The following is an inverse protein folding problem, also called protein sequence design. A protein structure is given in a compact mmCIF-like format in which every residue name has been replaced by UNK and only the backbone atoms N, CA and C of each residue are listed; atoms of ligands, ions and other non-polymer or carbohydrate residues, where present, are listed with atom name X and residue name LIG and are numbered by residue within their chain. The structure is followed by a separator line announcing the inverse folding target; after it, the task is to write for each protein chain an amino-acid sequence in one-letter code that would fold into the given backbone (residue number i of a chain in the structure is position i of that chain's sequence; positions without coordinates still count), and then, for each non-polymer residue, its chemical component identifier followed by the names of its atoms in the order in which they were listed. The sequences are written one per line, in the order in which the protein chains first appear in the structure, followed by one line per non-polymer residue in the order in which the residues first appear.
data_IF_948717831880
#
_entry.id   IF_948717831880
#
_cell.length_a   1.000
_cell.length_b   1.000
_cell.length_c   1.000
_cell.angle_alpha   90.00
_cell.angle_beta   90.00
_cell.angle_gamma   90.00
#
_symmetry.space_group_name_H-M   'P 1'
#
loop_
_entity.id
_entity.type
_entity.pdbx_description
1 polymer ?
#
# COMPACT_ATOMS: atom_id res chain seq x y z
N UNK A 1 -29.31 37.55 -19.84
CA UNK A 1 -29.15 36.20 -19.83
C UNK A 1 -28.06 35.74 -18.16
N UNK A 2 -29.28 35.24 -17.54
CA UNK A 2 -28.82 34.84 -16.12
C UNK A 2 -27.21 33.50 -16.58
N UNK A 3 -26.12 34.24 -15.84
CA UNK A 3 -24.91 33.99 -16.01
C UNK A 3 -25.33 32.24 -15.13
N UNK A 4 -25.07 31.27 -15.85
CA UNK A 4 -25.47 29.66 -15.27
C UNK A 4 -24.34 29.79 -14.11
N UNK A 5 -24.65 29.35 -13.07
CA UNK A 5 -23.67 29.81 -11.98
C UNK A 5 -22.75 28.38 -11.67
N UNK A 6 -21.43 28.57 -12.34
CA UNK A 6 -20.63 27.72 -12.73
C UNK A 6 -20.03 26.87 -11.36
N UNK A 7 -20.45 25.65 -11.25
CA UNK A 7 -20.30 24.89 -10.23
C UNK A 7 -18.30 24.78 -9.83
N UNK A 8 -17.94 25.74 -9.15
CA UNK A 8 -16.45 25.60 -9.57
C UNK A 8 -15.74 25.76 -7.94
N UNK A 9 -14.88 24.32 -8.12
CA UNK A 9 -13.62 23.94 -6.96
C UNK A 9 -12.49 23.79 -6.77
N UNK A 10 -11.72 24.88 -6.18
CA UNK A 10 -10.14 24.40 -5.96
C UNK A 10 -9.49 23.10 -5.77
N UNK A 11 -8.57 23.07 -6.44
CA UNK A 11 -7.78 21.74 -6.27
C UNK A 11 -6.57 21.79 -5.84
N UNK A 12 -5.87 21.56 -4.93
CA UNK A 12 -4.69 21.20 -4.54
C UNK A 12 -4.24 20.01 -5.96
N UNK A 13 -3.53 19.86 -6.64
CA UNK A 13 -3.20 19.32 -7.60
C UNK A 13 -1.37 18.31 -7.08
N UNK A 14 -1.40 17.30 -7.17
CA UNK A 14 -0.30 16.32 -6.65
C UNK A 14 0.68 16.38 -7.13
N UNK A 15 1.24 17.60 -7.41
CA UNK A 15 2.65 18.35 -8.49
C UNK A 15 3.09 19.24 -7.85
N UNK A 16 3.98 19.45 -8.22
CA UNK A 16 5.12 20.89 -8.24
C UNK A 16 4.59 22.17 -8.46
N UNK A 17 2.94 22.58 -8.04
CA UNK A 17 2.53 23.70 -8.32
C UNK A 17 2.10 24.20 -7.33
N UNK A 18 2.24 25.47 -7.12
CA UNK A 18 2.79 26.48 -6.00
C UNK A 18 1.45 26.42 -5.24
N UNK A 19 -0.06 27.08 -5.94
CA UNK A 19 -1.26 27.16 -5.47
C UNK A 19 -1.86 26.06 -6.29
N UNK A 20 -3.21 26.28 -5.55
CA UNK A 20 -4.44 25.93 -5.96
C UNK A 20 -4.49 26.15 -7.53
N UNK A 21 -5.73 25.09 -8.17
CA UNK A 21 -6.36 25.05 -9.17
C UNK A 21 -7.51 25.27 -9.44
N UNK A 22 -8.27 26.33 -10.09
CA UNK A 22 -9.63 26.31 -9.81
C UNK A 22 -10.30 25.64 -11.33
N UNK A 23 -10.92 24.64 -11.08
CA UNK A 23 -11.67 23.96 -11.86
C UNK A 23 -13.34 23.57 -11.65
N UNK A 24 -14.20 23.54 -12.71
CA UNK A 24 -15.26 23.40 -12.87
C UNK A 24 -15.62 21.91 -13.11
N UNK A 25 -17.00 21.99 -12.28
CA UNK A 25 -17.47 20.26 -11.39
C UNK A 25 -18.42 20.74 -12.90
N UNK A 26 -18.07 19.05 -13.69
CA UNK A 26 -18.78 18.85 -14.78
C UNK A 26 -20.75 18.40 -14.07
N UNK A 27 -21.74 18.74 -14.93
CA UNK A 27 -22.81 18.20 -14.63
C UNK A 27 -23.03 16.56 -14.26
N UNK A 28 -23.73 16.34 -13.62
CA UNK A 28 -23.90 14.71 -12.97
C UNK A 28 -22.69 14.24 -12.26
N UNK A 29 -21.38 14.77 -11.69
CA UNK A 29 -20.59 14.59 -11.05
C UNK A 29 -20.49 15.77 -9.51
N UNK A 30 -21.27 15.04 -8.51
CA UNK A 30 -20.96 15.91 -6.96
C UNK A 30 -19.52 15.75 -6.69
N UNK A 31 -18.68 16.60 -6.11
CA UNK A 31 -17.52 16.72 -5.40
C UNK A 31 -17.37 17.15 -3.95
N UNK A 32 -17.13 16.51 -3.09
CA UNK A 32 -17.14 16.96 -2.18
C UNK A 32 -15.39 17.25 -1.56
N UNK A 33 -14.84 18.34 -0.29
CA UNK A 33 -13.58 18.54 -0.12
C UNK A 33 -12.86 17.02 0.40
N UNK A 34 -11.72 16.92 0.19
CA UNK A 34 -10.87 16.05 0.84
C UNK A 34 -11.27 14.80 -0.43
N UNK A 35 -11.86 14.86 -1.28
CA UNK A 35 -11.90 13.70 -2.32
C UNK A 35 -10.65 13.99 -3.49
N UNK A 36 -10.15 13.14 -3.76
CA UNK A 36 -9.43 12.90 -5.12
C UNK A 36 -10.17 12.89 -6.48
N UNK A 37 -9.45 13.63 -7.29
CA UNK A 37 -9.91 13.78 -8.76
C UNK A 37 -8.84 13.80 -9.86
N UNK A 38 -9.47 13.29 -10.90
CA UNK A 38 -8.30 13.12 -12.15
C UNK A 38 -8.94 15.13 -13.04
N UNK A 39 -7.46 15.70 -13.15
CA UNK A 39 -7.66 16.89 -13.40
C UNK A 39 -6.57 17.16 -15.00
N UNK A 40 -7.16 18.05 -15.48
CA UNK A 40 -6.51 18.16 -16.74
C UNK A 40 -5.22 19.52 -16.22
N UNK A 41 -3.81 18.78 -16.79
CA UNK A 41 -2.76 19.84 -15.98
C UNK A 41 -1.72 19.69 -17.44
N UNK A 42 -1.87 21.11 -18.00
CA UNK A 42 -1.21 21.24 -19.50
C UNK A 42 -2.08 20.38 -19.94
N UNK A 43 -0.96 19.42 -20.91
CA UNK A 43 -1.40 18.10 -21.99
C UNK A 43 -1.83 16.98 -20.92
N UNK A 44 -1.09 16.59 -19.78
CA UNK A 44 -0.98 15.67 -18.91
C UNK A 44 -2.57 15.67 -18.06
N UNK A 45 -2.84 14.18 -17.88
CA UNK A 45 -3.36 13.90 -16.83
C UNK A 45 -3.07 13.83 -15.54
N UNK A 46 -3.97 14.95 -14.54
CA UNK A 46 -2.86 14.75 -12.75
C UNK A 46 -4.02 14.68 -11.54
N UNK A 47 -3.73 13.96 -10.91
CA UNK A 47 -4.39 13.59 -9.53
C UNK A 47 -4.44 14.89 -8.80
N UNK A 48 -5.60 15.48 -7.89
CA UNK A 48 -5.85 16.50 -7.49
C UNK A 48 -6.48 16.35 -6.09
N UNK A 49 -6.70 17.19 -5.31
CA UNK A 49 -7.43 16.72 -3.79
C UNK A 49 -8.81 17.73 -3.73
N UNK A 50 -9.59 17.93 -3.70
CA UNK A 50 -10.40 19.14 -3.97
C UNK A 50 -10.34 19.58 -2.46
N UNK A 51 -10.40 20.84 -2.20
CA UNK A 51 -10.34 21.59 -1.32
C UNK A 51 -11.72 22.18 -0.56
N UNK A 52 -11.81 23.25 -1.61
CA UNK A 52 -12.80 23.90 -1.17
C UNK A 52 -13.97 24.45 -2.22
N UNK A 53 -14.94 24.74 -2.45
CA UNK A 53 -15.96 25.71 -3.30
C UNK A 53 -15.08 27.07 -3.55
N UNK A 54 -14.93 26.90 -5.32
CA UNK A 54 -14.12 28.33 -6.06
C UNK A 54 -15.20 29.25 -5.51
N UNK A 55 -15.52 30.29 -5.41
CA UNK A 55 -16.41 31.54 -5.17
C UNK A 55 -16.26 32.32 -6.39
N UNK A 56 -14.88 32.38 -7.09
CA UNK A 56 -14.56 33.06 -8.36
C UNK A 56 -13.26 32.73 -8.93
N UNK A 57 -13.54 32.82 -10.53
CA UNK A 57 -12.06 32.62 -11.00
C UNK A 57 -11.10 34.32 -11.54
N UNK A 58 -10.12 34.44 -11.00
CA UNK A 58 -9.33 35.26 -12.24
C UNK A 58 -9.94 35.61 -13.07
N UNK A 59 -9.96 36.51 -13.50
CA UNK A 59 -10.88 37.60 -14.84
C UNK A 59 -9.55 37.12 -15.83
N UNK A 60 -10.61 36.58 -17.21
CA UNK A 60 -9.88 36.06 -18.65
C UNK A 60 -9.48 34.83 -18.92
N UNK A 61 -9.57 34.34 -17.08
CA UNK A 61 -9.35 32.70 -17.30
C UNK A 61 -10.35 31.85 -17.47
N UNK A 62 -10.62 30.59 -18.55
CA UNK A 62 -11.50 29.55 -18.24
C UNK A 62 -11.14 28.19 -17.62
N UNK A 63 -12.20 28.17 -16.58
CA UNK A 63 -12.02 26.72 -15.92
C UNK A 63 -12.45 25.68 -16.95
N UNK A 64 -11.18 24.72 -16.70
CA UNK A 64 -11.27 23.29 -17.35
C UNK A 64 -11.96 22.15 -16.65
N UNK A 65 -12.86 21.19 -16.85
CA UNK A 65 -13.71 20.29 -16.35
C UNK A 65 -12.90 19.53 -15.33
N UNK A 66 -13.25 18.96 -14.80
CA UNK A 66 -12.46 17.95 -13.85
C UNK A 66 -12.97 16.81 -14.84
N UNK A 67 -11.91 15.76 -14.78
CA UNK A 67 -12.23 14.53 -15.55
C UNK A 67 -13.18 13.12 -15.16
N UNK A 68 -12.67 13.05 -13.50
CA UNK A 68 -13.54 11.88 -13.26
C UNK A 68 -12.85 12.26 -11.97
N UNK A 69 -13.83 11.54 -11.01
CA UNK A 69 -13.73 11.15 -9.74
C UNK A 69 -13.50 9.98 -9.15
N UNK A 70 -12.47 9.92 -8.28
CA UNK A 70 -11.33 8.77 -7.89
C UNK A 70 -12.22 8.15 -6.75
N UNK A 71 -11.99 8.79 -5.76
CA UNK A 71 -12.98 8.30 -4.27
C UNK A 71 -14.21 8.55 -4.47
N UNK A 72 -14.98 7.89 -3.82
CA UNK A 72 -16.72 7.98 -3.48
C UNK A 72 -16.72 8.63 -2.45
N UNK A 73 -15.86 9.17 -1.65
CA UNK A 73 -15.61 9.52 -0.07
C UNK A 73 -14.41 10.20 -0.06
N UNK A 74 -14.55 11.25 0.67
CA UNK A 74 -13.37 12.24 1.19
C UNK A 74 -12.68 11.15 1.70
N UNK A 75 -10.74 11.35 1.15
CA UNK A 75 -9.84 10.68 2.11
C UNK A 75 -9.29 11.21 3.14
N UNK A 76 -9.34 12.70 3.22
CA UNK A 76 -8.65 13.37 4.07
C UNK A 76 -9.92 14.57 4.83
N UNK A 77 -10.15 14.07 6.17
CA UNK A 77 -10.62 14.86 6.70
C UNK A 77 -10.98 16.42 6.89
N UNK A 78 -11.84 17.32 7.42
CA UNK A 78 -11.35 19.32 7.44
C UNK A 78 -9.81 19.16 8.21
N UNK A 79 -10.03 18.69 9.22
CA UNK A 79 -8.98 18.76 9.66
C UNK A 79 -7.34 18.38 9.41
N UNK A 80 -7.34 16.85 8.64
CA UNK A 80 -6.29 16.58 8.02
C UNK A 80 -6.28 18.34 6.80
N UNK A 81 -6.95 18.73 5.85
CA UNK A 81 -7.02 19.55 4.58
C UNK A 81 -6.77 20.90 5.80
N UNK A 82 -7.44 21.24 6.65
CA UNK A 82 -6.61 22.10 7.35
C UNK A 82 -5.26 22.26 7.43
N UNK A 83 -4.56 20.90 8.19
CA UNK A 83 -3.08 21.30 8.61
C UNK A 83 -1.89 20.98 7.43
N UNK A 84 -2.70 19.91 6.20
CA UNK A 84 -1.95 20.37 5.02
C UNK A 84 -2.05 21.26 4.29
N UNK A 85 -2.99 22.44 4.53
CA UNK A 85 -3.01 23.96 4.38
C UNK A 85 -1.59 24.86 4.87
N UNK A 86 -2.04 24.42 6.18
CA UNK A 86 -1.39 25.12 6.97
C UNK A 86 0.73 24.42 7.02
N UNK A 87 0.59 23.34 6.69
CA UNK A 87 2.10 23.21 6.40
C UNK A 87 2.63 23.87 5.14
N UNK A 88 1.55 23.88 4.07
CA UNK A 88 2.07 24.28 3.08
C UNK A 88 2.93 26.26 2.75
N UNK A 89 1.53 26.92 3.61
CA UNK A 89 1.89 27.96 3.89
C UNK A 89 2.98 28.30 4.71
N UNK A 90 3.20 27.26 5.81
CA UNK A 90 4.22 27.59 7.17
C UNK A 90 5.26 27.36 6.32
N UNK A 91 5.58 26.52 5.57
CA UNK A 91 6.54 26.06 4.84
C UNK A 91 7.38 26.05 3.38
N UNK A 92 6.07 26.97 3.23
CA UNK A 92 6.30 27.52 1.71
C UNK A 92 6.57 26.62 0.99
N UNK A 93 6.18 25.15 0.92
CA UNK A 93 5.39 24.24 -0.07
C UNK A 93 4.85 24.24 -0.98
N UNK A 94 4.64 23.73 -2.18
CA UNK A 94 3.39 23.54 -3.17
C UNK A 94 2.21 22.94 -2.42
N UNK A 95 1.35 23.35 -2.22
CA UNK A 95 0.27 22.33 -1.48
C UNK A 95 0.13 21.06 -2.02
N UNK A 96 -0.14 20.62 -3.05
CA UNK A 96 -0.03 19.42 -3.77
C UNK A 96 1.22 18.46 -3.56
N UNK A 97 2.12 19.24 -3.46
CA UNK A 97 3.08 18.06 -2.58
C UNK A 97 3.14 17.93 -0.97
N UNK A 98 1.99 18.70 -0.57
CA UNK A 98 2.16 18.50 0.63
C UNK A 98 1.33 17.20 0.98
N UNK A 99 -0.16 17.55 0.19
CA UNK A 99 -1.07 16.18 0.20
C UNK A 99 -0.32 15.25 -0.28
N UNK A 100 0.16 15.55 -1.57
CA UNK A 100 1.15 13.68 -1.81
C UNK A 100 1.94 13.23 -0.85
N UNK A 101 2.61 13.65 0.01
CA UNK A 101 3.09 13.40 0.99
C UNK A 101 2.20 12.90 2.52
N UNK A 102 1.02 13.62 2.66
CA UNK A 102 0.20 13.03 3.44
C UNK A 102 -0.60 11.86 3.41
N UNK A 103 -0.85 11.48 1.81
CA UNK A 103 -1.27 9.82 1.47
C UNK A 103 -0.23 9.18 0.88
N UNK A 104 -0.55 7.84 1.53
CA UNK A 104 -0.15 6.69 0.61
C UNK A 104 -0.18 6.30 -0.83
N UNK A 105 0.17 7.18 -1.48
CA UNK A 105 -0.25 6.97 -3.19
C UNK A 105 0.21 6.14 -3.14
N UNK A 106 -0.04 4.62 -3.81
CA UNK A 106 0.54 3.83 -4.83
C UNK A 106 0.34 4.45 -6.00
N UNK A 107 1.29 4.38 -6.66
CA UNK A 107 0.37 4.72 -8.30
C UNK A 107 -0.39 3.32 -9.21
N UNK A 108 -1.28 3.77 -8.94
CA UNK A 108 -2.59 3.01 -9.23
C UNK A 108 -2.66 2.57 -10.72
N UNK A 109 -2.07 3.38 -11.36
CA UNK A 109 -1.52 3.20 -12.71
C UNK A 109 -0.17 3.43 -12.98
N UNK A 110 0.49 2.03 -13.17
CA UNK A 110 1.86 2.28 -13.89
C UNK A 110 1.76 2.41 -15.98
N UNK A 111 1.84 3.36 -15.95
CA UNK A 111 1.73 3.45 -17.76
C UNK A 111 3.12 2.22 -17.74
N UNK A 112 2.72 1.71 -18.51
CA UNK A 112 3.38 0.49 -19.07
C UNK A 112 3.51 0.48 -20.49
N UNK A 113 4.63 0.59 -21.13
CA UNK A 113 4.60 0.98 -22.91
C UNK A 113 4.57 -0.07 -23.23
N UNK A 114 3.83 -0.83 -24.34
CA UNK A 114 3.96 -2.10 -24.77
C UNK A 114 3.72 -1.95 -26.15
N UNK A 115 4.83 -2.84 -26.55
CA UNK A 115 4.98 -3.09 -28.42
C UNK A 115 4.42 -3.95 -28.60
N UNK A 116 3.27 -3.41 -29.54
CA UNK A 116 2.05 -4.11 -30.15
C UNK A 116 2.34 -4.22 -31.91
N UNK A 117 2.39 -5.41 -32.21
CA UNK A 117 2.34 -5.99 -33.59
C UNK A 117 1.28 -5.05 -34.73
N UNK A 118 1.40 -4.16 -35.75
CA UNK A 118 0.40 -3.53 -36.57
C UNK A 118 -0.31 -4.48 -37.55
N UNK A 119 -0.75 -3.72 -38.14
CA UNK A 119 -1.28 -4.29 -39.28
C UNK A 119 -0.46 -4.63 -40.63
N UNK A 120 0.70 -3.58 -40.72
CA UNK A 120 1.90 -3.91 -41.61
C UNK A 120 2.90 -4.93 -41.33
N UNK A 121 2.79 -5.29 -39.95
CA UNK A 121 3.83 -6.32 -39.36
C UNK A 121 3.44 -7.34 -39.39
N UNK A 122 2.13 -8.05 -39.27
CA UNK A 122 1.37 -9.06 -39.91
C UNK A 122 1.78 -9.54 -41.00
N UNK A 123 1.61 -8.51 -41.43
CA UNK A 123 1.77 -9.01 -43.47
C UNK A 123 2.91 -9.22 -43.50
N UNK A 124 4.15 -8.75 -43.14
CA UNK A 124 5.29 -9.08 -42.90
C UNK A 124 5.86 -10.40 -42.64
N UNK A 125 5.28 -10.39 -41.46
CA UNK A 125 5.13 -12.07 -40.49
C UNK A 125 4.74 -12.77 -41.65
N UNK A 126 3.51 -12.62 -42.17
CA UNK A 126 3.27 -14.28 -43.12
C UNK A 126 4.16 -14.03 -44.05
N UNK A 127 4.85 -13.37 -44.51
CA UNK A 127 5.11 -13.16 -45.86
C UNK A 127 7.24 -14.04 -45.27
N UNK A 128 7.33 -13.29 -44.19
CA UNK A 128 8.56 -14.38 -43.70
C UNK A 128 8.21 -15.89 -43.49
N UNK A 129 7.35 -16.05 -43.08
CA UNK A 129 6.66 -17.29 -42.96
C UNK A 129 6.64 -18.08 -44.33
N UNK A 130 6.06 -17.11 -45.76
CA UNK A 130 6.20 -18.00 -46.72
C UNK A 130 7.41 -18.59 -47.00
N UNK A 131 8.33 -17.34 -46.85
CA UNK A 131 9.63 -17.41 -47.49
C UNK A 131 11.01 -18.50 -47.24
N UNK A 132 10.50 -19.04 -45.75
CA UNK A 132 11.12 -19.86 -44.92
C UNK A 132 10.68 -21.59 -45.36
N UNK A 133 9.22 -21.36 -46.03
CA UNK A 133 9.00 -22.78 -46.13
C UNK A 133 9.40 -23.13 -48.01
N UNK A 134 10.08 -22.06 -48.15
CA UNK A 134 10.29 -21.95 -49.77
C UNK A 134 11.85 -22.65 -50.16
N UNK A 135 12.98 -21.98 -48.88
CA UNK A 135 14.35 -22.69 -48.87
C UNK A 135 14.86 -21.19 -49.51
N UNK A 136 14.64 -19.68 -49.56
CA UNK A 136 14.74 -18.88 -49.39
C UNK A 136 15.47 -17.91 -48.47
N UNK A 137 15.77 -18.57 -47.23
CA UNK A 137 16.50 -17.89 -46.26
C UNK A 137 17.82 -17.96 -46.07
N UNK A 138 17.66 -16.59 -46.83
CA UNK A 138 19.70 -16.43 -46.24
C UNK A 138 20.20 -15.91 -44.56
N UNK A 139 21.17 -17.10 -44.02
CA UNK A 139 21.66 -16.74 -43.22
C UNK A 139 21.95 -15.35 -42.53
N UNK A 140 21.57 -15.48 -40.90
CA UNK A 140 21.35 -14.74 -39.98
C UNK A 140 20.36 -12.90 -39.77
N UNK A 141 19.34 -12.56 -40.70
CA UNK A 141 18.90 -11.36 -40.05
C UNK A 141 17.25 -11.50 -40.18
N UNK A 142 16.45 -12.61 -41.11
CA UNK A 142 15.53 -12.41 -40.89
C UNK A 142 14.91 -13.54 -39.88
N UNK A 143 15.40 -14.64 -39.12
CA UNK A 143 15.34 -15.16 -37.52
C UNK A 143 15.06 -14.67 -36.64
N UNK A 144 15.70 -13.33 -35.90
CA UNK A 144 15.27 -12.49 -35.30
C UNK A 144 14.01 -11.66 -35.53
N UNK A 145 13.91 -10.93 -36.07
CA UNK A 145 12.65 -10.51 -37.00
C UNK A 145 11.29 -10.73 -36.64
N UNK A 146 11.39 -12.31 -37.39
CA UNK A 146 10.25 -12.81 -37.51
C UNK A 146 9.93 -13.39 -35.85
N UNK A 147 11.21 -13.79 -34.68
CA UNK A 147 11.04 -14.23 -33.86
C UNK A 147 10.14 -13.14 -32.74
N UNK A 148 10.23 -11.73 -33.40
CA UNK A 148 9.78 -10.64 -32.75
C UNK A 148 8.07 -10.50 -32.75
N UNK A 149 8.13 -10.35 -34.37
CA UNK A 149 6.97 -10.63 -35.00
C UNK A 149 5.99 -11.18 -34.34
N UNK A 150 6.59 -12.83 -34.75
CA UNK A 150 5.92 -13.48 -34.13
C UNK A 150 5.01 -14.00 -32.52
N UNK A 151 6.02 -13.05 -31.86
CA UNK A 151 5.62 -12.86 -30.27
C UNK A 151 5.39 -12.00 -30.06
N UNK A 152 4.86 -10.80 -31.09
CA UNK A 152 4.27 -9.96 -30.92
C UNK A 152 2.77 -10.42 -31.37
N UNK A 153 2.99 -11.03 -32.57
CA UNK A 153 1.03 -11.46 -32.71
C UNK A 153 1.12 -12.42 -31.79
N UNK A 154 1.42 -12.77 -30.74
CA UNK A 154 0.91 -13.85 -29.63
C UNK A 154 0.34 -13.16 -28.49
N UNK A 155 0.72 -12.03 -28.66
CA UNK A 155 0.45 -10.96 -27.08
C UNK A 155 1.58 -9.53 -27.01
N UNK A 156 1.27 -8.51 -26.71
CA UNK A 156 2.03 -7.64 -26.58
C UNK A 156 2.75 -7.56 -25.79
N UNK A 157 3.81 -7.23 -25.74
CA UNK A 157 5.96 -7.13 -25.12
C UNK A 157 5.51 -5.74 -24.35
N UNK A 158 6.27 -5.61 -22.78
CA UNK A 158 6.58 -4.83 -22.17
C UNK A 158 7.55 -3.92 -23.23
N UNK A 159 7.67 -3.05 -23.47
CA UNK A 159 8.83 -2.27 -24.27
C UNK A 159 10.31 -2.51 -23.84
N UNK A 160 10.39 -2.57 -22.80
CA UNK A 160 11.75 -3.19 -21.86
C UNK A 160 12.18 -4.10 -22.15
N UNK A 161 11.01 -5.38 -21.84
CA UNK A 161 11.65 -6.69 -22.20
C UNK A 161 11.90 -7.16 -23.38
N UNK A 162 11.18 -6.56 -24.57
CA UNK A 162 11.17 -6.61 -25.77
C UNK A 162 12.77 -6.40 -26.19
N UNK A 163 12.91 -5.09 -25.70
CA UNK A 163 14.49 -4.36 -26.35
C UNK A 163 15.61 -5.53 -25.39
N UNK A 164 15.42 -5.69 -24.20
CA UNK A 164 16.37 -6.63 -23.34
C UNK A 164 16.08 -8.06 -23.94
N UNK A 165 15.27 -8.75 -24.83
CA UNK A 165 14.96 -9.80 -25.15
C UNK A 165 15.67 -10.00 -27.08
N UNK A 166 15.31 -9.07 -27.32
CA UNK A 166 15.41 -9.28 -28.61
C UNK A 166 16.51 -7.71 -29.74
N UNK A 167 17.10 -7.49 -28.37
CA UNK A 167 17.89 -6.47 -28.73
C UNK A 167 17.32 -4.71 -28.92
N UNK A 168 17.89 -3.87 -28.73
CA UNK A 168 17.74 -2.24 -28.87
C UNK A 168 17.11 -1.92 -30.89
N UNK A 169 18.27 -2.07 -31.24
CA UNK A 169 18.30 -1.89 -32.26
C UNK A 169 17.21 -2.79 -33.77
N UNK A 170 16.55 -4.38 -33.04
CA UNK A 170 15.59 -4.75 -33.76
C UNK A 170 14.57 -3.99 -33.81
N UNK A 171 14.29 -3.61 -32.16
CA UNK A 171 13.17 -3.38 -31.88
C UNK A 171 12.59 -1.34 -32.14
N UNK A 172 14.14 -0.85 -32.84
CA UNK A 172 13.74 0.52 -33.11
C UNK A 172 13.55 0.33 -34.49
N UNK A 173 14.33 -0.27 -35.06
CA UNK A 173 14.31 -1.00 -36.84
C UNK A 173 12.72 -1.00 -36.92
N UNK A 174 11.95 -2.51 -36.08
CA UNK A 174 10.39 -2.66 -35.96
C UNK A 174 9.47 -1.00 -35.78
N UNK A 175 10.21 -0.22 -35.34
CA UNK A 175 9.06 0.50 -34.56
C UNK A 175 9.03 1.67 -35.88
N UNK A 176 10.52 1.75 -36.54
CA UNK A 176 10.99 3.20 -37.72
C UNK A 176 9.97 2.39 -38.96
N UNK A 177 9.87 0.84 -39.48
CA UNK A 177 9.38 0.40 -40.36
C UNK A 177 7.78 0.33 -39.86
N UNK A 178 7.62 0.66 -39.57
CA UNK A 178 5.94 0.71 -38.75
C UNK A 178 5.53 -0.86 -38.66
N UNK A 179 6.29 -1.92 -38.36
CA UNK A 179 6.14 -3.22 -38.03
C UNK A 179 5.38 -3.43 -36.29
N UNK A 180 5.72 -2.40 -35.56
CA UNK A 180 5.38 -2.69 -34.12
C UNK A 180 5.40 -1.19 -33.86
N UNK A 181 4.31 -0.95 -32.85
CA UNK A 181 3.92 0.41 -32.52
C UNK A 181 4.14 0.96 -30.90
N UNK A 182 4.25 1.68 -30.36
CA UNK A 182 4.18 1.75 -29.05
C UNK A 182 2.85 1.97 -28.35
N UNK A 183 2.29 1.58 -27.73
CA UNK A 183 1.00 1.82 -27.29
C UNK A 183 0.91 2.25 -25.57
N UNK A 184 0.90 3.12 -25.03
CA UNK A 184 1.03 3.45 -23.51
C UNK A 184 0.04 2.57 -22.96
N UNK A 185 0.12 1.62 -22.08
CA UNK A 185 -1.30 0.99 -21.52
C UNK A 185 -0.83 1.05 -19.97
N UNK A 186 -2.41 1.35 -19.24
CA UNK A 186 -2.17 1.67 -17.99
C UNK A 186 -2.60 0.69 -17.30
N UNK A 187 -1.33 0.09 -16.74
CA UNK A 187 -1.82 -1.17 -16.02
C UNK A 187 -1.74 -1.22 -14.72
N UNK A 188 -3.27 -1.53 -14.03
CA UNK A 188 -3.91 -1.56 -12.75
C UNK A 188 -2.58 -2.74 -12.22
N UNK A 189 -1.59 -2.29 -11.27
CA UNK A 189 -1.13 -2.98 -10.75
C UNK A 189 -2.37 -4.43 -9.59
N UNK A 190 -1.81 -4.77 -10.07
CA UNK A 190 -2.47 -6.83 -9.89
C UNK A 190 -1.65 -6.57 -8.46
N UNK A 191 -3.04 -6.16 -7.35
CA UNK A 191 -2.51 -6.81 -5.93
C UNK A 191 -1.86 -7.82 -5.72
N UNK A 192 -0.73 -7.59 -5.34
CA UNK A 192 -0.03 -9.14 -4.91
C UNK A 192 -0.56 -9.89 -3.63
N UNK A 193 -1.17 -10.36 -4.16
CA UNK A 193 -1.78 -11.68 -3.26
C UNK A 193 -0.67 -11.79 -2.07
N UNK A 194 -1.08 -12.17 -0.77
CA UNK A 194 -0.16 -12.60 -0.04
C UNK A 194 -0.96 -13.71 0.88
N UNK A 195 -0.82 -14.87 0.80
CA UNK A 195 -1.84 -16.02 0.75
C UNK A 195 -0.83 -16.67 2.48
N UNK A 196 -1.88 -16.71 3.05
CA UNK A 196 -1.36 -17.49 4.68
C UNK A 196 -1.62 -18.85 3.90
N UNK A 197 -0.20 -19.97 4.42
CA UNK A 197 -0.65 -21.63 4.16
C UNK A 197 -0.52 -21.88 5.84
N UNK A 198 -1.50 -22.61 6.23
CA UNK A 198 -1.46 -23.34 7.13
C UNK A 198 -1.61 -25.02 7.13
N UNK A 199 -1.46 -26.14 7.98
CA UNK A 199 -2.48 -27.45 8.25
C UNK A 199 -3.20 -27.32 8.36
N UNK A 200 -4.28 -27.81 7.29
CA UNK A 200 -5.95 -28.05 7.59
C UNK A 200 -6.32 -28.60 9.30
N UNK A 201 -5.67 -29.49 9.71
CA UNK A 201 -5.50 -30.30 10.58
C UNK A 201 -3.71 -31.30 10.83
N UNK A 202 -4.61 -32.39 11.78
CA UNK A 202 -2.86 -33.28 11.75
C UNK A 202 -3.13 -33.74 10.52
N UNK A 203 -1.92 -34.71 10.17
CA UNK A 203 -1.82 -35.03 8.98
C UNK A 203 -2.24 -36.59 8.74
N UNK A 204 -2.94 -37.09 7.83
CA UNK A 204 -3.48 -38.51 7.63
C UNK A 204 -2.06 -39.38 7.90
N UNK A 205 -2.92 -40.44 8.74
CA UNK A 205 -1.50 -41.89 8.47
C UNK A 205 -1.08 -41.95 6.97
N UNK A 206 -1.85 -41.91 5.87
CA UNK A 206 -1.64 -42.74 4.60
C UNK A 206 -2.14 -41.35 4.07
N UNK A 207 -1.26 -40.57 3.32
CA UNK A 207 -1.32 -39.48 2.48
C UNK A 207 -1.33 -40.23 1.43
N UNK A 208 -2.64 -39.28 -0.01
CA UNK A 208 -3.03 -39.53 -1.09
C UNK A 208 -1.67 -39.88 -1.93
N UNK A 209 -2.05 -40.01 -3.49
CA UNK A 209 -1.00 -40.01 -4.54
C UNK A 209 -0.56 -38.79 -4.16
N UNK A 210 0.75 -37.44 -3.87
CA UNK A 210 0.67 -36.43 -3.90
C UNK A 210 2.64 -36.13 -5.25
N UNK A 211 2.01 -35.24 -6.12
CA UNK A 211 3.21 -34.86 -6.41
C UNK A 211 4.67 -34.55 -5.79
N UNK A 212 5.87 -34.40 -5.74
CA UNK A 212 7.22 -34.73 -5.33
C UNK A 212 6.91 -33.12 -4.71
N UNK A 213 6.69 -32.33 -5.36
CA UNK A 213 6.39 -30.82 -4.77
C UNK A 213 5.02 -30.66 -3.81
N UNK A 214 4.18 -30.98 -4.07
CA UNK A 214 3.26 -30.92 -2.92
C UNK A 214 3.40 -31.73 -1.28
N UNK A 215 4.61 -32.87 -1.63
CA UNK A 215 5.02 -33.72 -0.53
C UNK A 215 6.08 -32.61 0.13
N UNK A 216 7.36 -31.74 -0.66
CA UNK A 216 8.16 -31.04 0.20
C UNK A 216 7.12 -29.51 0.65
N UNK A 217 6.03 -29.27 0.10
CA UNK A 217 5.24 -28.27 1.08
C UNK A 217 4.74 -28.60 1.98
N UNK A 218 4.24 -29.77 2.57
CA UNK A 218 3.40 -30.04 3.80
C UNK A 218 4.50 -30.47 4.21
N UNK A 219 5.82 -31.17 4.12
CA UNK A 219 6.97 -31.58 4.87
C UNK A 219 7.39 -30.22 5.43
N UNK A 220 7.34 -29.01 4.92
CA UNK A 220 7.88 -28.04 5.32
C UNK A 220 7.14 -27.02 6.19
N UNK A 221 5.60 -27.72 6.07
CA UNK A 221 4.64 -26.99 6.55
C UNK A 221 4.41 -27.84 8.11
N UNK A 222 5.21 -29.13 8.38
CA UNK A 222 5.32 -30.23 9.12
C UNK A 222 6.24 -30.16 10.20
N UNK A 223 7.15 -29.79 9.31
CA UNK A 223 8.80 -29.17 10.10
C UNK A 223 8.95 -28.35 11.04
N UNK A 224 7.89 -27.62 11.51
CA UNK A 224 7.73 -26.08 11.95
C UNK A 224 7.78 -26.10 13.60
N UNK A 225 8.95 -25.41 14.28
CA UNK A 225 8.02 -25.37 15.69
C UNK A 225 6.80 -25.27 16.13
N UNK A 226 6.23 -26.06 17.12
CA UNK A 226 4.84 -25.60 17.85
C UNK A 226 4.62 -24.25 18.58
N UNK A 227 4.01 -23.67 17.87
CA UNK A 227 4.08 -21.76 17.77
C UNK A 227 3.42 -21.42 16.40
N UNK A 228 4.37 -21.29 15.57
CA UNK A 228 4.17 -20.87 13.85
C UNK A 228 2.87 -21.57 13.60
N UNK A 229 1.63 -21.01 13.41
CA UNK A 229 0.88 -21.68 13.04
C UNK A 229 0.32 -21.23 11.61
N UNK A 230 1.21 -20.28 10.44
CA UNK A 230 0.89 -19.86 9.49
C UNK A 230 1.59 -19.34 9.02
N UNK A 231 1.88 -19.51 7.50
CA UNK A 231 3.27 -19.69 6.54
C UNK A 231 3.11 -18.63 5.47
N UNK A 232 3.87 -17.59 5.25
CA UNK A 232 3.41 -16.93 3.90
C UNK A 232 3.54 -17.47 2.55
N UNK A 233 2.79 -17.85 1.67
CA UNK A 233 3.28 -18.54 0.56
C UNK A 233 4.31 -18.86 -0.19
N UNK A 234 5.13 -17.55 -0.28
CA UNK A 234 6.04 -17.22 -1.16
C UNK A 234 7.63 -18.07 -0.65
N UNK A 235 7.55 -17.81 0.36
CA UNK A 235 9.14 -18.59 0.67
C UNK A 235 8.98 -19.94 0.86
N UNK A 236 7.43 -20.58 1.09
CA UNK A 236 7.27 -21.76 1.74
C UNK A 236 7.48 -22.49 -0.20
N UNK A 237 6.85 -21.71 -1.13
CA UNK A 237 6.34 -22.30 -2.06
C UNK A 237 8.03 -22.14 -3.64
N UNK A 238 8.97 -21.11 -2.82
CA UNK A 238 10.31 -21.20 -3.38
C UNK A 238 11.48 -21.91 -2.94
N UNK A 239 11.02 -22.56 -1.55
CA UNK A 239 11.84 -23.44 -1.09
C UNK A 239 11.15 -24.91 -1.85
N UNK A 240 10.42 -25.19 -1.84
CA UNK A 240 9.79 -26.48 -2.33
C UNK A 240 9.82 -26.59 -3.98
N UNK A 241 10.10 -25.11 -4.50
CA UNK A 241 10.27 -25.10 -5.86
C UNK A 241 8.56 -25.51 -6.50
N UNK A 242 7.60 -24.69 -6.01
CA UNK A 242 6.45 -24.70 -6.24
C UNK A 242 5.72 -23.74 -6.74
N UNK A 243 4.17 -23.81 -6.81
CA UNK A 243 3.45 -22.55 -7.69
C UNK A 243 2.37 -23.28 -6.46
N UNK A 244 1.50 -21.54 -7.03
CA UNK A 244 -0.19 -21.43 -6.19
C UNK A 244 -0.92 -22.50 -6.50
N UNK A 245 -0.48 -23.24 -7.87
CA UNK A 245 -1.60 -24.37 -8.15
C UNK A 245 -1.44 -25.32 -7.32
N UNK A 246 -0.12 -25.71 -6.87
CA UNK A 246 0.23 -26.67 -5.96
C UNK A 246 -0.63 -26.61 -4.56
N UNK A 247 -0.39 -25.35 -4.33
CA UNK A 247 -1.15 -25.23 -2.53
C UNK A 247 -3.07 -25.20 -2.83
N UNK A 248 -3.37 -24.89 -4.05
CA UNK A 248 -4.79 -24.92 -4.42
C UNK A 248 -5.42 -26.11 -4.56
N UNK A 249 -4.28 -27.35 -4.78
CA UNK A 249 -4.87 -28.62 -5.06
C UNK A 249 -4.73 -29.18 -3.70
N UNK A 250 -3.77 -28.90 -2.87
CA UNK A 250 -3.47 -29.47 -1.72
C UNK A 250 -4.60 -28.97 -0.50
N UNK A 251 -5.10 -27.62 -1.30
CA UNK A 251 -6.20 -27.25 -0.02
C UNK A 251 -7.46 -27.83 -0.67
N UNK A 252 -8.31 -27.94 -2.07
CA UNK A 252 -9.03 -29.17 -2.51
C UNK A 252 -8.78 -30.16 -1.72
N UNK A 253 -7.87 -31.32 -1.57
CA UNK A 253 -7.69 -32.42 -0.94
C UNK A 253 -7.49 -32.12 0.94
N UNK A 254 -8.26 -30.96 1.35
CA UNK A 254 -8.02 -30.92 2.82
C UNK A 254 -6.74 -30.82 3.36
N UNK A 255 -6.02 -30.76 2.61
CA UNK A 255 -4.67 -30.80 3.57
C UNK A 255 -3.88 -29.87 4.16
N UNK A 256 -4.34 -28.56 3.50
CA UNK A 256 -4.05 -27.12 3.55
C UNK A 256 -4.86 -26.50 3.76
N UNK A 257 -5.41 -25.37 4.32
CA UNK A 257 -5.98 -24.02 4.74
C UNK A 257 -5.19 -22.78 3.80
N UNK A 258 -5.83 -22.27 3.09
CA UNK A 258 -5.48 -21.38 2.63
C UNK A 258 -6.41 -19.93 2.95
N UNK A 259 -5.74 -19.18 3.49
CA UNK A 259 -6.24 -17.26 3.62
C UNK A 259 -6.07 -16.38 3.09
N UNK A 260 -6.39 -15.78 2.37
CA UNK A 260 -5.93 -14.62 1.58
C UNK A 260 -5.74 -13.32 2.29
N UNK A 261 -4.49 -12.77 2.91
CA UNK A 261 -4.13 -11.88 3.67
C UNK A 261 -3.93 -10.69 3.06
N UNK A 262 -4.25 -10.72 1.93
CA UNK A 262 -4.55 -9.22 0.81
C UNK A 262 -4.88 -7.95 1.26
N UNK A 263 -5.73 -8.22 2.39
CA UNK A 263 -6.26 -7.13 3.22
C UNK A 263 -6.61 -7.20 4.43
N UNK A 264 -5.67 -8.04 5.01
CA UNK A 264 -4.90 -8.26 6.54
C UNK A 264 -3.46 -7.97 6.74
N UNK A 265 -2.64 -7.11 7.27
CA UNK A 265 -1.58 -7.09 7.46
C UNK A 265 -1.42 -7.50 8.69
N UNK A 266 -1.08 -8.85 8.84
CA UNK A 266 -0.12 -9.24 9.73
C UNK A 266 1.37 -8.98 10.08
N UNK A 267 1.92 -9.34 11.54
CA UNK A 267 3.30 -9.15 11.42
C UNK A 267 3.74 -10.13 10.95
N UNK A 268 5.04 -10.20 9.84
CA UNK A 268 5.85 -11.19 9.47
C UNK A 268 6.27 -11.52 10.50
N UNK A 269 6.08 -12.75 11.48
CA UNK A 269 7.22 -13.05 11.99
C UNK A 269 8.39 -13.67 11.39
N UNK A 270 9.50 -12.93 11.64
CA UNK A 270 11.32 -13.33 11.04
C UNK A 270 11.19 -13.07 10.21
N UNK A 271 12.04 -12.14 9.47
CA UNK A 271 13.29 -11.91 8.97
C UNK A 271 14.18 -11.17 10.16
N UNK A 272 15.54 -12.18 10.45
CA UNK A 272 16.84 -11.76 10.68
C UNK A 272 17.12 -11.38 9.45
N UNK A 273 17.64 -10.78 9.71
CA UNK A 273 19.22 -10.70 8.46
C UNK A 273 19.18 -8.79 8.05
N UNK A 274 19.62 -8.29 8.70
CA UNK A 274 21.06 -7.24 8.51
C UNK A 274 21.90 -6.57 9.44
N UNK A 275 23.11 -6.51 10.13
CA UNK A 275 23.76 -6.28 10.89
C UNK A 275 23.46 -4.45 10.86
N UNK A 276 23.21 -4.17 12.10
CA UNK A 276 23.00 -3.00 12.58
C UNK A 276 23.57 -2.38 14.29
N UNK A 277 24.64 -2.52 15.05
CA UNK A 277 25.49 -3.12 15.90
C UNK A 277 24.27 -2.90 17.33
N UNK A 278 23.96 -3.89 18.66
CA UNK A 278 23.34 -3.56 19.40
C UNK A 278 23.85 -2.48 20.50
N UNK A 279 22.82 -1.53 20.51
CA UNK A 279 23.42 -0.44 21.70
C UNK A 279 22.27 -1.04 22.96
N UNK A 280 23.07 -1.83 23.79
CA UNK A 280 22.23 -2.27 24.63
C UNK A 280 21.22 -1.43 25.55
N UNK A 281 20.18 -1.79 25.46
CA UNK A 281 18.93 -1.33 25.76
C UNK A 281 18.00 -2.39 26.79
N UNK A 282 18.24 -2.72 27.86
CA UNK A 282 18.16 -3.35 29.14
C UNK A 282 16.58 -3.04 29.30
N UNK A 283 15.44 -3.37 28.49
CA UNK A 283 14.44 -3.06 28.68
C UNK A 283 13.45 -4.31 28.81
N UNK A 284 13.49 -4.77 30.63
CA UNK A 284 12.58 -5.47 30.72
C UNK A 284 11.47 -5.91 30.13
N UNK A 285 11.33 -6.86 28.99
CA UNK A 285 10.35 -7.46 28.55
C UNK A 285 9.65 -8.70 30.03
N UNK A 286 8.66 -9.03 30.29
CA UNK A 286 8.46 -9.79 30.64
C UNK A 286 8.49 -11.02 30.43
N UNK A 287 9.05 -12.02 30.80
CA UNK A 287 8.25 -13.43 29.51
C UNK A 287 7.30 -13.80 29.48
N UNK A 288 7.07 -14.56 28.44
CA UNK A 288 5.53 -14.96 28.07
C UNK A 288 5.16 -15.79 29.16
N UNK A 289 4.43 -15.77 30.14
CA UNK A 289 3.81 -17.12 30.68
C UNK A 289 3.55 -18.11 30.30
N UNK A 290 3.77 -19.66 30.70
CA UNK A 290 3.32 -20.42 29.66
C UNK A 290 2.12 -21.08 29.29
N UNK A 291 1.19 -20.35 30.33
CA UNK A 291 0.11 -20.13 29.83
C UNK A 291 -1.09 -19.86 28.89
N UNK A 292 -0.64 -19.14 27.76
CA UNK A 292 -1.63 -18.50 26.96
C UNK A 292 -2.45 -17.20 27.57
N UNK A 293 -3.04 -16.99 28.48
CA UNK A 293 -3.56 -16.32 29.32
C UNK A 293 -3.08 -14.54 28.90
N UNK A 294 -3.79 -14.21 29.13
CA UNK A 294 -3.74 -12.35 28.75
C UNK A 294 -3.31 -12.06 30.43
N UNK A 295 -2.03 -11.60 29.81
CA UNK A 295 -1.37 -11.02 31.26
C UNK A 295 -2.24 -10.14 31.95
N UNK A 296 -2.41 -10.24 33.74
CA UNK A 296 -2.95 -9.56 33.81
C UNK A 296 -2.82 -8.07 33.76
N UNK A 297 -3.25 -7.15 33.58
CA UNK A 297 -2.81 -5.75 33.79
C UNK A 297 -2.17 -5.25 34.77
N UNK A 298 -0.75 -5.07 34.56
CA UNK A 298 0.02 -4.42 35.48
C UNK A 298 -0.34 -2.94 36.51
N UNK A 299 -0.71 -3.69 37.75
CA UNK A 299 -0.42 -2.97 38.63
C UNK A 299 0.42 -1.68 38.65
N UNK A 300 -0.71 -0.40 38.60
CA UNK A 300 -0.09 0.88 38.85
C UNK A 300 0.46 1.06 39.95
N UNK A 301 1.72 1.66 40.38
CA UNK A 301 2.08 2.19 41.35
C UNK A 301 1.28 3.61 42.10
N UNK A 302 1.56 3.87 42.89
CA UNK A 302 1.05 5.53 43.74
C UNK A 302 1.07 6.52 43.03
N UNK A 303 2.40 6.67 42.30
CA UNK A 303 2.43 8.02 41.32
C UNK A 303 2.15 7.32 40.09
N UNK A 304 1.83 6.24 39.57
CA UNK A 304 1.12 6.63 38.39
C UNK A 304 -0.14 6.28 38.22
N UNK A 305 -0.86 5.90 39.08
CA UNK A 305 -2.34 6.08 39.44
C UNK A 305 -2.44 6.99 39.96
N UNK A 306 -1.63 8.26 39.94
CA UNK A 306 -2.16 9.93 40.65
C UNK A 306 -2.58 10.75 38.98
N UNK A 307 -1.09 10.10 38.07
CA UNK A 307 -0.92 10.65 36.74
C UNK A 307 -1.73 10.11 36.11
N UNK A 308 -2.33 8.85 36.04
CA UNK A 308 -3.41 8.34 35.02
C UNK A 308 -4.90 8.77 35.60
N UNK A 309 -4.93 9.06 36.72
CA UNK A 309 -6.13 9.83 36.81
C UNK A 309 -6.89 10.88 36.24
N UNK A 310 -5.38 11.89 37.09
CA UNK A 310 -5.50 12.98 36.39
C UNK A 310 -5.36 13.05 35.09
N UNK A 311 -4.68 12.60 34.11
CA UNK A 311 -5.08 12.51 32.48
C UNK A 311 -6.24 11.71 32.31
N UNK A 312 -6.89 11.09 32.82
CA UNK A 312 -7.81 10.39 32.50
C UNK A 312 -9.23 11.13 32.57
N UNK A 313 -9.08 12.08 33.58
CA UNK A 313 -9.75 13.02 33.69
C UNK A 313 -10.10 14.18 32.66
N UNK A 314 -8.56 14.68 32.21
CA UNK A 314 -8.74 15.85 31.57
C UNK A 314 -9.01 15.40 30.20
N UNK A 315 -8.84 14.01 29.79
CA UNK A 315 -9.52 13.03 28.36
C UNK A 315 -11.02 13.09 27.90
N UNK A 316 -11.54 12.80 29.35
CA UNK A 316 -13.05 12.56 29.95
C UNK A 316 -13.92 14.15 29.78
N UNK A 317 -13.12 14.95 30.31
CA UNK A 317 -13.61 16.25 29.62
C UNK A 317 -13.89 17.25 28.03
N UNK A 318 -12.91 16.04 27.65
CA UNK A 318 -13.00 16.39 26.08
C UNK A 318 -12.89 17.62 25.58
N UNK A 319 -11.83 18.24 26.27
CA UNK A 319 -11.44 20.02 25.99
C UNK A 319 -10.22 19.43 25.46
N UNK A 320 -9.62 20.35 24.39
CA UNK A 320 -8.01 19.45 23.90
C UNK A 320 -7.08 20.88 25.36
N UNK A 321 -5.77 19.65 25.69
CA UNK A 321 -5.10 19.84 26.71
C UNK A 321 -3.76 19.51 26.09
N UNK A 322 -2.71 20.16 26.49
CA UNK A 322 -1.24 19.61 26.71
C UNK A 322 -0.78 19.42 27.67
N UNK A 323 -0.28 18.47 27.99
CA UNK A 323 0.26 17.86 29.13
C UNK A 323 1.43 16.97 28.94
N UNK A 324 2.55 17.68 29.66
CA UNK A 324 3.87 16.74 29.97
C UNK A 324 3.70 15.78 30.83
N UNK A 325 3.77 14.35 30.56
CA UNK A 325 4.22 13.34 31.58
C UNK A 325 5.61 13.16 31.95
N UNK A 326 5.94 13.81 32.72
CA UNK A 326 7.58 13.48 33.71
C UNK A 326 8.09 12.54 34.15
N UNK A 327 9.51 11.80 33.69
CA UNK A 327 9.31 10.87 34.36
C UNK A 327 11.02 9.89 33.74
N UNK A 328 11.89 9.19 34.42
CA UNK A 328 12.65 8.73 34.03
C UNK A 328 12.59 7.85 33.26
N UNK A 329 13.51 7.58 32.27
CA UNK A 329 13.35 5.84 31.04
C UNK A 329 12.75 4.89 32.61
N UNK A 330 12.22 3.88 32.22
CA UNK A 330 11.85 2.71 32.92
C UNK A 330 10.65 2.92 33.80
N UNK A 331 10.36 4.15 34.21
CA UNK A 331 9.06 4.76 34.89
C UNK A 331 7.96 4.16 34.69
N UNK A 332 7.20 3.85 33.78
CA UNK A 332 6.55 2.98 33.01
C UNK A 332 5.48 4.06 32.37
N UNK A 333 5.73 5.11 32.03
CA UNK A 333 5.31 5.83 31.04
C UNK A 333 4.10 5.53 30.09
N UNK A 334 4.67 3.86 29.23
CA UNK A 334 4.38 3.54 28.44
C UNK A 334 3.12 2.61 28.76
N UNK A 335 2.54 2.26 29.99
CA UNK A 335 1.67 1.60 30.67
C UNK A 335 0.22 2.32 30.62
N UNK A 336 1.03 4.22 30.99
CA UNK A 336 0.22 5.18 31.07
C UNK A 336 -0.65 5.24 29.92
N UNK A 337 0.64 5.59 28.71
CA UNK A 337 -0.15 5.75 27.17
C UNK A 337 -1.25 4.68 26.87
N UNK A 338 -0.52 3.39 27.21
CA UNK A 338 -1.91 2.41 26.60
C UNK A 338 -3.04 2.08 27.27
N UNK A 339 -3.51 2.39 28.69
CA UNK A 339 -4.23 2.82 29.45
C UNK A 339 -5.23 3.88 28.76
N UNK A 340 -4.49 5.09 28.77
CA UNK A 340 -5.39 6.03 28.44
C UNK A 340 -5.59 6.17 26.58
N UNK A 341 -4.78 5.45 25.98
CA UNK A 341 -5.63 4.64 24.43
C UNK A 341 -6.90 3.93 24.85
N UNK A 342 -6.67 2.78 25.71
CA UNK A 342 -7.42 1.70 25.90
C UNK A 342 -9.39 2.64 26.53
N UNK A 343 -8.77 4.23 27.05
CA UNK A 343 -9.73 4.87 27.63
C UNK A 343 -10.80 5.41 26.52
N UNK A 344 -9.57 5.90 25.69
CA UNK A 344 -10.28 6.63 24.52
C UNK A 344 -10.97 5.47 23.55
N UNK A 345 -10.87 4.66 23.28
CA UNK A 345 -11.16 3.08 22.76
C UNK A 345 -12.62 3.15 22.88
N UNK A 346 -12.71 2.85 24.33
CA UNK A 346 -13.73 2.77 25.32
C UNK A 346 -15.43 3.93 24.77
N UNK A 347 -14.59 5.35 25.17
CA UNK A 347 -15.29 6.19 24.58
C UNK A 347 -15.60 6.49 22.86
N UNK A 348 -15.22 5.27 21.95
CA UNK A 348 -15.54 5.32 20.78
C UNK A 348 -14.62 6.47 19.69
N UNK A 349 -13.57 6.84 20.68
CA UNK A 349 -12.58 7.78 20.40
C UNK A 349 -11.47 6.88 19.12
N UNK A 350 -10.80 7.84 18.81
CA UNK A 350 -9.25 7.18 18.01
C UNK A 350 -8.02 7.69 18.75
N UNK A 351 -6.93 7.15 18.38
CA UNK A 351 -5.85 7.90 18.66
C UNK A 351 -4.39 7.47 18.12
N UNK A 352 -3.45 8.36 18.33
CA UNK A 352 -2.30 8.62 17.81
C UNK A 352 -1.56 8.61 18.76
N UNK A 353 -0.20 7.09 18.55
CA UNK A 353 0.40 7.22 19.34
C UNK A 353 1.87 7.36 18.21
N UNK A 354 2.82 8.44 18.48
CA UNK A 354 4.04 9.17 17.34
C UNK A 354 4.83 8.79 18.29
N UNK A 355 6.33 8.06 17.55
CA UNK A 355 7.17 7.84 18.50
C UNK A 355 8.48 8.56 17.67
N UNK A 356 9.89 8.32 18.14
CA UNK A 356 10.77 8.59 17.65
C UNK A 356 11.30 7.28 16.76
N UNK A 357 11.85 7.49 15.59
CA UNK A 357 11.86 6.37 14.66
C UNK A 357 12.75 5.14 15.39
N UNK A 358 13.66 5.51 16.45
CA UNK A 358 14.70 4.74 16.82
C UNK A 358 14.05 3.75 18.39
N UNK A 359 12.99 4.66 18.11
CA UNK A 359 12.17 4.01 19.36
C UNK A 359 10.74 3.39 18.65
N UNK A 360 10.76 2.79 17.57
CA UNK A 360 9.59 2.31 16.93
C UNK A 360 10.06 0.42 16.76
N UNK A 361 10.49 0.49 17.76
CA UNK A 361 11.04 -1.31 17.83
C UNK A 361 9.83 -2.42 17.73
N UNK A 362 10.71 -3.51 17.03
CA UNK A 362 9.28 -4.73 16.57
C UNK A 362 8.61 -5.05 18.10
N UNK A 363 9.45 -4.92 19.58
CA UNK A 363 8.92 -5.09 21.04
C UNK A 363 7.97 -4.24 20.62
N UNK A 364 7.91 -3.20 20.51
CA UNK A 364 7.32 -2.06 21.15
C UNK A 364 5.89 -2.10 20.32
N UNK A 365 5.71 -2.77 18.84
CA UNK A 365 4.53 -3.04 17.88
C UNK A 365 4.16 -3.92 18.33
N UNK A 366 5.10 -4.86 18.81
CA UNK A 366 4.30 -6.16 19.12
C UNK A 366 3.31 -5.92 20.24
N UNK A 367 3.74 -5.12 21.74
CA UNK A 367 3.32 -4.88 22.83
C UNK A 367 1.82 -4.52 22.44
N UNK A 368 1.75 -3.25 21.04
CA UNK A 368 0.86 -2.42 20.87
C UNK A 368 -0.47 -3.38 20.23
N UNK A 369 -0.28 -4.00 19.21
CA UNK A 369 -1.06 -5.44 18.66
C UNK A 369 -1.25 -6.33 19.45
N UNK A 370 -0.42 -6.88 20.30
CA UNK A 370 -0.94 -7.68 21.49
C UNK A 370 -1.94 -6.98 22.56
N UNK A 371 -1.74 -5.60 22.91
CA UNK A 371 -2.85 -4.78 23.90
C UNK A 371 -4.33 -4.32 22.92
N UNK A 372 -3.79 -3.85 21.55
CA UNK A 372 -5.26 -3.81 21.07
C UNK A 372 -5.65 -4.35 19.73
N UNK A 373 -4.88 -5.76 19.30
CA UNK A 373 -4.85 -6.55 18.44
C UNK A 373 -5.36 -5.68 16.88
N UNK A 374 -6.39 -6.04 16.07
CA UNK A 374 -6.06 -5.92 14.91
C UNK A 374 -6.84 -4.10 15.08
N UNK A 375 -7.03 -3.01 15.99
CA UNK A 375 -7.39 -1.77 15.71
C UNK A 375 -6.27 -1.19 15.78
N UNK A 376 -4.93 -1.69 15.59
CA UNK A 376 -3.68 -0.84 15.24
C UNK A 376 -3.46 -0.54 13.76
N UNK A 377 -2.92 -0.06 13.70
CA UNK A 377 -2.44 0.64 12.06
C UNK A 377 -0.83 1.05 12.36
N UNK A 378 0.20 0.30 11.99
CA UNK A 378 1.65 0.67 12.11
C UNK A 378 1.46 1.65 10.63
N UNK A 379 2.37 2.82 11.02
CA UNK A 379 2.86 3.69 9.81
C UNK A 379 3.79 4.48 10.03
N UNK A 380 4.77 3.83 9.40
CA UNK A 380 6.27 4.20 9.60
C UNK A 380 6.91 4.28 8.07
N UNK A 381 7.98 4.73 7.89
CA UNK A 381 9.01 5.11 6.21
C UNK A 381 9.44 3.22 6.14
N UNK A 382 10.01 3.12 6.76
CA UNK A 382 10.24 1.58 6.46
C UNK A 382 9.65 0.37 6.28
N UNK A 383 8.17 0.64 6.32
CA UNK A 383 7.18 -0.05 5.87
C UNK A 383 6.77 -0.21 4.00
N UNK A 384 6.72 -1.65 3.83
CA UNK A 384 6.83 -1.77 2.06
C UNK A 384 5.58 -0.58 1.94
N UNK A 385 5.70 0.03 0.06
CA UNK A 385 4.49 0.68 0.36
C UNK A 385 2.93 0.14 -0.02
N UNK A 386 2.91 -1.25 -0.36
CA UNK A 386 1.56 -1.61 0.12
C UNK A 386 0.96 -2.03 1.33
N UNK A 387 2.12 -2.25 2.15
CA UNK A 387 1.33 -2.15 3.83
C UNK A 387 1.35 -0.83 4.32
N UNK A 388 2.17 -0.09 4.21
CA UNK A 388 1.49 1.66 4.16
C UNK A 388 0.07 1.60 3.51
N UNK A 389 -0.05 1.74 3.09
CA UNK A 389 -1.23 1.76 2.27
C UNK A 389 -2.50 0.89 3.05
N UNK A 390 -2.04 -0.47 2.93
CA UNK A 390 -3.42 -0.88 3.78
C UNK A 390 -3.71 -0.60 5.06
N UNK A 391 -2.57 0.10 6.05
CA UNK A 391 -2.64 0.05 7.12
C UNK A 391 -3.08 1.59 7.14
N UNK A 392 -3.32 2.39 6.18
CA UNK A 392 -3.87 3.93 6.28
C UNK A 392 -5.23 3.95 5.80
N UNK A 393 -5.24 2.59 5.09
CA UNK A 393 -6.93 1.94 4.83
C UNK A 393 -7.69 2.05 5.43
N UNK A 394 -7.21 0.73 6.10
CA UNK A 394 -8.02 0.69 7.69
C UNK A 394 -7.72 1.43 8.91
N UNK A 395 -7.20 2.81 8.88
CA UNK A 395 -7.17 3.50 9.72
C UNK A 395 -8.75 4.42 8.96
N UNK A 396 -8.93 4.75 7.66
CA UNK A 396 -9.48 5.62 6.80
C UNK A 396 -11.12 5.16 7.00
N UNK A 397 -10.77 3.41 7.14
CA UNK A 397 -12.31 2.73 7.23
C UNK A 397 -12.77 3.12 8.68
N UNK A 398 -12.06 3.38 9.66
CA UNK A 398 -12.36 3.15 10.90
C UNK A 398 -12.06 1.84 11.37
N UNK A 399 -11.29 0.59 11.13
CA UNK A 399 -11.17 -0.67 11.35
C UNK A 399 -9.80 -0.87 11.87
N UNK A 400 -9.09 0.61 12.09
CA UNK A 400 -7.97 0.72 13.28
C UNK A 400 -7.98 2.27 13.54
N UNK A 401 -8.41 2.03 15.07
CA UNK A 401 -8.25 3.20 15.57
C UNK A 401 -7.39 3.48 16.45
N UNK A 402 -6.40 3.24 16.89
CA UNK A 402 -4.98 3.57 16.73
C UNK A 402 -3.90 3.55 15.59
N UNK A 403 -3.35 4.61 15.84
CA UNK A 403 -2.19 4.83 14.85
C UNK A 403 -0.96 4.60 15.46
N UNK A 404 -0.08 3.68 14.96
CA UNK A 404 1.33 3.59 15.81
C UNK A 404 2.32 4.13 14.97
N UNK A 405 3.14 5.09 14.95
CA UNK A 405 4.00 5.57 14.22
C UNK A 405 5.06 6.21 14.43
N UNK A 406 6.03 6.82 13.28
CA UNK A 406 6.84 8.09 13.34
C UNK A 406 6.07 9.37 12.70
N UNK A 407 6.76 9.77 12.73
CA UNK A 407 6.43 11.77 12.03
C UNK A 407 5.40 11.61 10.82
N UNK A 408 5.19 10.78 10.11
CA UNK A 408 4.11 10.61 9.29
C UNK A 408 2.90 9.86 9.46
N UNK A 409 2.84 9.00 10.18
CA UNK A 409 2.08 8.58 11.08
C UNK A 409 0.70 10.09 12.26
N UNK A 410 1.62 10.94 11.88
CA UNK A 410 0.94 12.47 11.90
C UNK A 410 -0.54 12.43 11.43
N UNK A 411 -0.20 11.88 9.52
CA UNK A 411 -1.25 11.90 8.82
C UNK A 411 -2.05 10.87 8.48
N UNK A 412 -2.20 10.05 9.75
CA UNK A 412 -3.34 8.68 9.78
C UNK A 412 -4.66 9.38 10.00
N UNK A 413 -5.82 8.95 8.90
CA UNK A 413 -7.19 9.66 8.86
C UNK A 413 -7.38 9.06 9.85
N UNK A 414 -7.39 9.00 10.87
CA UNK A 414 -8.25 8.43 12.49
C UNK A 414 -9.54 9.25 12.34
N UNK A 415 -10.71 8.43 12.58
CA UNK A 415 -11.87 8.71 12.75
C UNK A 415 -12.66 8.73 14.00
#
# INVERSE_FOLDING_TARGET
MARKKENLVDVAVLAAVPRPLTYRVPAGIEVRAGQRVFVPLGKRRAQGIVLEPAHQMAAGLEARDILELIDPQPLLSPELLTLGLWIAEYYVAPVGEVFRAMLPLLKETRRAERLEITAQGRTRLEELCKAEQTGVAGEGGPSFERGLLQQLGRRPLALESARRRFGVDLVERALCEGLAQVRQVEEKQTRRTVLAVRLAGPLPERLPRLSPVARRILDALASQPAGVKEHDHRPLLKAARGSIQHLRRLEEGGLVAIEDRSAYGAPAAGTAGHDGQAVDSEAIAPEPGADGRAAAPLELTVPQSKAFADLAARLDAQKFSTVLLHGVTGSGKTEIYLRLIARALEQGRSAAMLVPEIALTPAVQALFVRRFGPEVAVLHSGLARGERHRAWWRAARGEARVALGTRSAVFAPLV
#
